data_IF_705619380725
#
_entry.id   IF_705619380725
#
_cell.length_a   1.000
_cell.length_b   1.000
_cell.length_c   1.000
_cell.angle_alpha   90.00
_cell.angle_beta   90.00
_cell.angle_gamma   90.00
#
_symmetry.space_group_name_H-M   'P 1'
#
loop_
_entity.id
_entity.type
_entity.pdbx_description
1 polymer ?
#
# COMPACT_ATOMS: atom_id res chain seq x y z
N UNK A 1 8.08 14.33 -17.21
CA UNK A 1 7.65 13.02 -16.14
C UNK A 1 7.21 13.86 -14.91
N UNK A 2 5.62 13.22 -14.28
CA UNK A 2 4.77 14.08 -13.40
C UNK A 2 5.43 13.28 -11.69
N UNK A 3 6.87 13.57 -11.24
CA UNK A 3 7.00 13.02 -10.29
C UNK A 3 5.36 12.57 -9.20
N UNK A 4 5.47 10.78 -9.11
CA UNK A 4 4.33 10.47 -7.86
C UNK A 4 5.03 10.68 -6.46
N UNK A 5 4.75 11.33 -5.38
CA UNK A 5 5.35 11.32 -4.53
C UNK A 5 4.13 10.30 -3.84
N UNK A 6 5.24 9.31 -3.30
CA UNK A 6 4.67 7.94 -2.33
C UNK A 6 3.40 8.82 -1.50
N UNK A 7 2.18 8.32 -1.10
CA UNK A 7 1.71 8.52 -0.01
C UNK A 7 1.93 8.14 1.08
N UNK A 8 2.54 8.65 2.32
CA UNK A 8 3.09 9.06 3.66
C UNK A 8 2.55 9.01 4.95
N UNK A 9 2.16 7.58 5.21
CA UNK A 9 1.23 7.47 6.57
C UNK A 9 2.51 7.48 7.74
N UNK A 10 2.06 8.47 8.72
CA UNK A 10 2.77 8.36 10.01
C UNK A 10 2.00 8.10 11.14
N UNK A 11 2.89 8.37 12.27
CA UNK A 11 2.44 7.91 13.69
C UNK A 11 1.78 6.64 13.53
N UNK A 12 2.28 5.90 12.82
CA UNK A 12 1.61 4.33 12.91
C UNK A 12 1.92 3.46 14.46
N UNK A 13 1.43 2.88 14.57
CA UNK A 13 1.61 2.18 15.76
C UNK A 13 2.38 0.90 15.72
N UNK A 14 3.56 0.63 16.55
CA UNK A 14 4.00 -0.77 16.25
C UNK A 14 3.42 -1.85 16.21
N UNK A 15 3.31 -2.87 15.67
CA UNK A 15 2.89 -4.21 15.40
C UNK A 15 2.40 -4.53 13.74
N UNK A 16 1.87 -5.27 13.51
CA UNK A 16 1.27 -5.85 12.24
C UNK A 16 -0.08 -5.18 11.85
N UNK A 17 0.06 -4.84 10.61
CA UNK A 17 -1.24 -4.24 9.78
C UNK A 17 -1.10 -4.61 8.58
N UNK A 18 -2.39 -4.92 8.41
CA UNK A 18 -2.90 -5.13 6.74
C UNK A 18 -3.13 -3.14 6.60
N UNK A 19 -2.48 -3.53 4.87
CA UNK A 19 -2.67 -2.61 3.69
C UNK A 19 -3.53 -2.75 2.74
N UNK A 20 -4.43 -2.06 2.64
CA UNK A 20 -5.44 -2.40 1.67
C UNK A 20 -5.16 -0.88 0.39
N UNK A 21 -4.95 -1.29 -1.05
CA UNK A 21 -4.89 0.13 -2.06
C UNK A 21 -6.02 -0.88 -2.80
N UNK A 22 -7.14 0.45 -3.07
CA UNK A 22 -8.28 0.65 -3.57
C UNK A 22 -8.04 1.18 -4.64
N UNK A 23 -8.56 0.79 -6.01
CA UNK A 23 -8.61 1.94 -7.28
C UNK A 23 -9.54 1.02 -8.32
N UNK A 24 -10.49 1.75 -8.46
CA UNK A 24 -11.95 1.80 -9.27
C UNK A 24 -11.30 0.90 -10.84
N UNK A 25 -11.99 -0.41 -10.95
CA UNK A 25 -11.47 -1.14 -12.21
C UNK A 25 -10.16 -1.99 -12.15
N UNK A 26 -9.74 -2.08 -10.45
CA UNK A 26 -8.52 -3.07 -10.51
C UNK A 26 -8.66 -4.17 -9.34
N UNK A 27 -7.78 -5.00 -9.67
CA UNK A 27 -8.16 -5.85 -8.19
C UNK A 27 -7.97 -5.30 -6.70
N UNK A 28 -8.27 -5.44 -5.63
CA UNK A 28 -7.53 -5.34 -4.57
C UNK A 28 -6.30 -5.61 -4.14
N UNK A 29 -5.31 -4.73 -4.23
CA UNK A 29 -3.73 -5.20 -2.94
C UNK A 29 -4.09 -5.21 -1.65
N UNK A 30 -3.58 -6.37 -1.24
CA UNK A 30 -3.83 -6.67 0.26
C UNK A 30 -2.28 -6.87 0.46
N UNK A 31 -1.62 -6.23 2.15
CA UNK A 31 -0.19 -6.99 2.17
C UNK A 31 -0.14 -6.38 3.62
N UNK A 32 0.18 -7.57 4.47
CA UNK A 32 0.76 -7.33 5.77
C UNK A 32 1.42 -7.43 5.89
N UNK A 33 1.86 -6.08 6.98
CA UNK A 33 3.38 -5.63 7.41
C UNK A 33 3.09 -5.22 8.26
N UNK A 34 4.69 -5.95 9.22
CA UNK A 34 5.23 -5.23 10.92
C UNK A 34 5.73 -3.90 10.89
N UNK A 35 5.48 -2.90 11.37
CA UNK A 35 6.26 -1.94 11.90
C UNK A 35 6.84 -1.70 13.18
N UNK A 36 8.13 -1.57 12.80
CA UNK A 36 8.89 -1.65 14.07
C UNK A 36 9.09 -0.27 14.42
N UNK A 37 9.72 0.18 15.99
CA UNK A 37 10.03 1.25 16.42
C UNK A 37 11.06 2.29 15.39
N UNK A 38 10.82 3.49 14.98
CA UNK A 38 11.77 3.94 14.02
C UNK A 38 12.16 3.16 12.71
N UNK A 39 11.50 2.38 12.21
CA UNK A 39 11.51 1.95 10.94
C UNK A 39 10.59 2.76 9.61
N UNK A 40 10.97 2.29 8.55
CA UNK A 40 10.07 2.80 7.61
C UNK A 40 9.62 1.38 6.67
N UNK A 41 8.33 1.39 6.63
CA UNK A 41 8.27 0.60 5.60
C UNK A 41 7.79 0.99 4.56
N UNK A 42 8.39 0.39 3.07
CA UNK A 42 8.19 0.99 1.58
C UNK A 42 7.01 0.33 1.08
N UNK A 43 6.28 -0.27 0.40
CA UNK A 43 5.09 -0.66 -0.37
C UNK A 43 5.03 -0.19 -1.67
N UNK A 44 5.40 -0.91 -2.74
CA UNK A 44 5.07 -0.54 -4.44
C UNK A 44 3.97 -2.24 -4.41
N UNK A 45 2.32 -1.21 -4.74
CA UNK A 45 1.77 -1.91 -5.37
C UNK A 45 1.53 -1.81 -6.76
N UNK A 46 1.59 -2.95 -7.14
CA UNK A 46 1.50 -3.38 -8.43
C UNK A 46 -0.26 -3.93 -9.05
N UNK A 47 -0.86 -2.97 -9.21
CA UNK A 47 -2.44 -3.26 -9.49
C UNK A 47 -2.65 -3.87 -10.91
N UNK A 48 -3.44 -5.18 -10.58
CA UNK A 48 -4.07 -5.99 -11.72
C UNK A 48 -5.15 -5.60 -12.06
N UNK A 49 -5.61 -5.16 -13.27
CA UNK A 49 -6.82 -4.71 -14.09
C UNK A 49 -7.97 -5.85 -13.75
N UNK A 50 -9.08 -5.30 -13.41
CA UNK A 50 -10.16 -5.96 -13.70
C UNK A 50 -10.67 -6.18 -14.98
N UNK A 51 -10.04 -7.48 -15.42
CA UNK A 51 -10.79 -7.83 -17.19
C UNK A 51 -12.33 -8.33 -16.81
N UNK A 52 -13.00 -8.06 -17.82
CA UNK A 52 -14.63 -8.00 -18.03
C UNK A 52 -15.19 -8.84 -19.08
N UNK A 53 -14.98 -9.61 -19.17
CA UNK A 53 -15.53 -10.39 -20.39
C UNK A 53 -16.78 -10.37 -21.02
#
# INVERSE_FOLDING_TARGET
MRVKLPLTIRQVKVGWHEVAVIKEGYRIYVKHVYVDRGERVYLEAELEKLEYW
#
